data_IF_815053851114
#
_entry.id   IF_815053851114
#
_cell.length_a   1.000
_cell.length_b   1.000
_cell.length_c   1.000
_cell.angle_alpha   90.00
_cell.angle_beta   90.00
_cell.angle_gamma   90.00
#
_symmetry.space_group_name_H-M   'P 1'
#
loop_
_entity.id
_entity.type
_entity.pdbx_description
1 polymer ?
#
# COMPACT_ATOMS: atom_id res chain seq x y z
N UNK A 1 13.47 2.72 49.55
CA UNK A 1 13.86 3.00 48.09
C UNK A 1 14.26 1.99 47.13
N UNK A 2 12.98 1.54 46.65
CA UNK A 2 12.99 0.50 45.74
C UNK A 2 14.01 0.96 44.45
N UNK A 3 15.05 0.11 44.14
CA UNK A 3 15.91 0.42 43.30
C UNK A 3 15.11 -0.51 42.07
N UNK A 4 14.53 -0.08 40.97
CA UNK A 4 13.71 -0.14 39.83
C UNK A 4 14.72 -0.77 38.81
N UNK A 5 15.10 -1.93 39.07
CA UNK A 5 16.25 -2.68 38.28
C UNK A 5 15.63 -2.17 36.66
N UNK A 6 16.07 -1.70 35.92
CA UNK A 6 15.70 -1.45 34.70
C UNK A 6 16.60 -2.80 33.68
N UNK A 7 15.92 -3.67 33.37
CA UNK A 7 16.34 -4.54 32.97
C UNK A 7 16.55 -4.70 31.61
N UNK A 8 17.98 -4.06 30.76
CA UNK A 8 18.56 -3.95 29.47
C UNK A 8 17.95 -4.88 28.73
N UNK A 9 17.22 -4.49 27.56
CA UNK A 9 16.97 -5.37 26.07
C UNK A 9 17.82 -6.40 25.80
N UNK A 10 17.48 -7.18 25.67
CA UNK A 10 18.25 -8.37 24.60
C UNK A 10 18.38 -8.04 23.53
N UNK A 11 19.50 -8.31 22.49
CA UNK A 11 20.06 -8.10 21.48
C UNK A 11 20.42 -9.95 20.86
N UNK A 12 19.53 -9.49 19.32
CA UNK A 12 19.77 -11.23 18.78
C UNK A 12 21.28 -10.63 18.15
N UNK A 13 22.16 -11.78 18.56
CA UNK A 13 23.69 -12.30 17.54
C UNK A 13 23.20 -11.82 15.76
N UNK A 14 22.60 -12.83 15.64
CA UNK A 14 21.97 -12.40 14.02
C UNK A 14 20.91 -11.76 13.79
N UNK A 15 20.59 -10.84 12.41
CA UNK A 15 19.25 -10.35 12.22
C UNK A 15 17.77 -11.34 12.88
N UNK A 16 17.18 -11.48 13.48
CA UNK A 16 15.92 -12.93 13.66
C UNK A 16 14.86 -12.22 12.13
N UNK A 17 14.49 -13.45 11.50
CA UNK A 17 13.64 -13.82 10.14
C UNK A 17 12.60 -14.84 10.65
N UNK A 18 11.58 -14.74 10.22
CA UNK A 18 10.72 -15.51 10.25
C UNK A 18 9.48 -16.05 9.44
N UNK A 19 9.45 -17.00 8.38
CA UNK A 19 8.87 -16.94 7.36
C UNK A 19 7.35 -17.75 8.08
N UNK A 20 6.22 -17.30 7.63
CA UNK A 20 5.28 -17.68 8.05
C UNK A 20 3.98 -18.39 7.00
N UNK A 21 2.94 -19.04 7.14
CA UNK A 21 2.12 -19.08 5.99
C UNK A 21 1.50 -18.08 5.97
N UNK A 22 0.08 -18.36 6.82
CA UNK A 22 -0.64 -16.90 6.95
C UNK A 22 -0.26 -15.82 7.53
N UNK A 23 -0.34 -14.37 7.15
CA UNK A 23 0.14 -13.12 7.51
C UNK A 23 -0.34 -13.31 8.98
N UNK A 24 -1.22 -13.87 9.72
CA UNK A 24 -0.98 -13.35 10.84
C UNK A 24 -0.66 -14.40 12.06
N UNK A 25 -0.13 -15.67 11.50
CA UNK A 25 1.03 -16.39 12.31
C UNK A 25 2.26 -15.98 12.58
N UNK A 26 2.24 -14.65 12.48
CA UNK A 26 3.51 -13.95 12.88
C UNK A 26 3.13 -13.72 14.11
N UNK A 27 2.03 -13.71 14.80
CA UNK A 27 1.91 -13.17 16.49
C UNK A 27 2.28 -13.79 17.23
N UNK A 28 2.52 -15.47 17.23
CA UNK A 28 3.56 -15.80 18.10
C UNK A 28 4.53 -15.32 18.21
N UNK A 29 5.29 -14.87 17.03
CA UNK A 29 6.95 -14.87 17.59
C UNK A 29 6.87 -13.34 17.74
N UNK A 30 6.71 -12.44 17.38
CA UNK A 30 6.27 -10.88 17.45
C UNK A 30 6.02 -10.53 19.39
N UNK A 31 4.96 -11.89 19.93
CA UNK A 31 4.71 -11.66 21.03
C UNK A 31 6.00 -12.58 22.05
N UNK A 32 6.76 -13.49 21.58
CA UNK A 32 7.78 -13.92 22.07
C UNK A 32 8.51 -13.08 21.81
N UNK A 33 9.07 -12.29 21.30
CA UNK A 33 9.87 -11.47 21.18
C UNK A 33 9.43 -9.85 22.56
N UNK A 34 8.65 -9.68 22.82
CA UNK A 34 8.19 -8.96 23.76
C UNK A 34 8.48 -9.43 24.95
N UNK A 35 7.51 -10.58 24.93
CA UNK A 35 7.66 -12.10 26.51
C UNK A 35 9.24 -11.84 26.82
N UNK A 36 10.30 -11.94 25.94
CA UNK A 36 11.43 -12.58 26.44
C UNK A 36 12.59 -10.93 26.20
N UNK A 37 11.89 -9.70 25.84
CA UNK A 37 12.53 -8.66 26.10
C UNK A 37 13.70 -8.42 25.29
N UNK A 38 13.06 -9.00 23.64
CA UNK A 38 14.21 -8.59 22.47
C UNK A 38 13.51 -7.08 21.70
N UNK A 39 12.03 -7.22 21.84
CA UNK A 39 10.79 -6.22 22.33
C UNK A 39 10.70 -5.51 22.93
N UNK A 40 10.70 -3.87 23.39
CA UNK A 40 9.76 -3.52 23.95
C UNK A 40 8.38 -3.76 24.33
N UNK A 41 7.70 -3.59 25.24
CA UNK A 41 6.50 -3.88 25.48
C UNK A 41 5.44 -2.81 25.02
N UNK A 42 6.11 -1.98 24.40
CA UNK A 42 5.20 -1.09 23.83
C UNK A 42 5.94 0.10 22.91
N UNK A 43 4.81 1.24 22.43
CA UNK A 43 6.09 2.03 21.68
C UNK A 43 6.67 1.15 20.37
N UNK A 44 6.28 0.35 19.49
CA UNK A 44 6.94 -0.21 18.55
C UNK A 44 6.10 0.74 17.48
N UNK A 45 7.51 0.55 16.41
CA UNK A 45 6.73 0.90 14.61
C UNK A 45 6.94 -0.62 13.83
N UNK A 46 5.78 -0.52 13.27
CA UNK A 46 5.49 -1.51 11.83
C UNK A 46 6.02 -0.93 10.89
N UNK A 47 6.74 -0.85 9.73
CA UNK A 47 7.12 -1.23 8.34
C UNK A 47 6.18 -1.89 7.26
N UNK A 48 5.49 -1.90 7.22
CA UNK A 48 4.55 -3.05 6.35
C UNK A 48 4.02 -2.87 5.02
N UNK A 49 4.96 -3.74 4.04
CA UNK A 49 4.78 -3.56 2.57
C UNK A 49 4.04 -4.99 2.60
N UNK A 50 2.96 -4.54 1.97
CA UNK A 50 1.99 -5.38 1.31
C UNK A 50 0.65 -4.67 0.56
N UNK A 51 0.37 -5.80 0.01
CA UNK A 51 -1.43 -4.84 -1.06
C UNK A 51 -2.24 -4.36 -0.56
N UNK A 52 -2.43 -5.10 0.85
CA UNK A 52 -3.84 -4.65 1.69
C UNK A 52 -3.29 -4.22 3.17
N UNK A 53 -3.65 -3.44 3.43
CA UNK A 53 -3.58 -2.96 4.79
C UNK A 53 -3.55 -3.88 5.88
N UNK A 54 -4.19 -5.04 6.10
CA UNK A 54 -4.63 -5.81 7.51
C UNK A 54 -4.82 -5.09 8.58
N UNK A 55 -5.86 -3.84 8.28
CA UNK A 55 -5.81 -3.33 9.30
C UNK A 55 -7.74 -3.36 9.76
N UNK A 56 -8.19 -4.54 9.52
CA UNK A 56 -9.62 -4.77 9.95
C UNK A 56 -9.97 -5.25 11.11
N UNK A 57 -10.75 -5.55 11.79
CA UNK A 57 -11.21 -5.95 13.15
C UNK A 57 -12.45 -7.06 13.18
N UNK A 58 -12.50 -8.02 13.39
CA UNK A 58 -13.35 -8.89 13.39
C UNK A 58 -14.90 -7.96 14.15
N UNK A 59 -16.00 -7.42 13.51
CA UNK A 59 -17.00 -6.97 13.64
C UNK A 59 -17.33 -7.43 15.23
N UNK A 60 -17.51 -8.02 15.65
CA UNK A 60 -18.33 -8.93 16.64
C UNK A 60 -17.01 -9.45 18.05
N UNK A 61 -15.74 -9.27 18.01
CA UNK A 61 -15.00 -9.88 18.51
C UNK A 61 -15.04 -9.00 19.93
N UNK A 62 -15.36 -9.45 21.09
CA UNK A 62 -15.11 -8.66 22.46
C UNK A 62 -13.67 -7.93 22.50
N UNK A 63 -13.76 -6.44 23.00
CA UNK A 63 -11.85 -5.85 23.14
C UNK A 63 -11.49 -6.87 24.06
N UNK A 64 -11.75 -7.36 24.89
CA UNK A 64 -11.32 -8.34 26.35
C UNK A 64 -10.82 -9.53 25.78
N UNK A 65 -10.99 -10.08 24.72
CA UNK A 65 -10.54 -11.21 23.94
C UNK A 65 -8.77 -11.14 23.80
N UNK A 66 -8.81 -9.69 22.85
CA UNK A 66 -7.21 -9.40 22.62
C UNK A 66 -6.24 -9.59 23.55
N UNK A 67 -6.93 -10.02 25.31
CA UNK A 67 -5.93 -9.70 26.29
C UNK A 67 -5.97 -11.37 26.32
N UNK A 68 -6.57 -12.11 25.93
CA UNK A 68 -6.62 -13.95 25.76
C UNK A 68 -5.53 -14.24 24.87
N UNK A 69 -4.66 -14.70 25.32
CA UNK A 69 -3.81 -15.09 23.82
C UNK A 69 -4.74 -16.37 22.70
N UNK A 70 -5.11 -17.23 23.33
CA UNK A 70 -5.84 -18.34 22.98
C UNK A 70 -7.28 -17.75 22.01
N UNK A 71 -7.92 -17.06 22.42
CA UNK A 71 -8.81 -16.74 22.15
C UNK A 71 -9.09 -15.90 21.02
N UNK A 72 -7.65 -14.70 21.24
CA UNK A 72 -7.29 -13.84 20.04
C UNK A 72 -7.24 -14.84 19.08
N UNK A 73 -6.12 -15.85 19.44
CA UNK A 73 -5.65 -16.77 17.65
C UNK A 73 -6.85 -16.68 17.03
N UNK A 74 -7.50 -17.41 17.42
CA UNK A 74 -8.68 -17.92 16.63
C UNK A 74 -9.80 -16.95 16.30
N UNK A 75 -9.30 -15.70 16.39
CA UNK A 75 -10.51 -14.82 15.89
C UNK A 75 -10.25 -14.74 15.06
N UNK A 76 -8.65 -14.52 14.55
CA UNK A 76 -7.70 -13.43 13.42
C UNK A 76 -7.82 -14.32 12.58
N UNK A 77 -7.44 -13.42 11.34
CA UNK A 77 -7.40 -13.86 10.18
C UNK A 77 -6.36 -12.81 9.32
N UNK A 78 -5.64 -13.70 7.81
CA UNK A 78 -4.92 -12.77 7.11
C UNK A 78 -5.00 -11.01 7.27
N UNK A 79 -6.28 -10.44 7.76
CA UNK A 79 -6.21 -9.40 7.37
C UNK A 79 -7.03 -8.19 8.75
N UNK A 80 -6.73 -9.05 9.28
CA UNK A 80 -7.56 -8.27 10.59
C UNK A 80 -6.70 -8.17 12.06
N UNK A 81 -4.97 -8.78 11.72
CA UNK A 81 -4.21 -8.87 13.15
C UNK A 81 -3.51 -8.17 13.49
N UNK A 82 -3.63 -6.72 12.37
CA UNK A 82 -2.71 -5.42 13.42
C UNK A 82 -3.33 -4.69 14.75
N UNK A 83 -4.82 -4.19 14.51
CA UNK A 83 -5.21 -3.55 15.17
C UNK A 83 -5.50 -4.26 16.19
N UNK A 84 -5.61 -5.54 16.72
CA UNK A 84 -5.68 -6.34 18.02
C UNK A 84 -4.02 -5.86 18.76
N UNK A 85 -3.17 -5.65 18.36
CA UNK A 85 -1.70 -5.47 18.45
C UNK A 85 -1.82 -4.21 18.89
N UNK A 86 -1.64 -3.24 17.90
CA UNK A 86 -2.14 -2.14 18.36
C UNK A 86 -3.35 -1.94 19.67
N UNK A 87 -4.02 -2.09 19.80
CA UNK A 87 -5.23 -2.19 21.22
C UNK A 87 -4.77 -3.08 22.42
N UNK A 88 -3.77 -4.21 22.43
CA UNK A 88 -2.94 -4.29 23.28
C UNK A 88 -1.73 -2.93 23.39
N UNK A 89 -1.43 -2.24 22.86
CA UNK A 89 -0.69 -1.24 23.12
C UNK A 89 0.84 -1.35 23.27
N UNK A 90 0.93 -2.22 22.04
CA UNK A 90 2.43 -3.31 21.46
C UNK A 90 2.70 -2.27 20.28
N UNK A 91 1.89 -2.17 19.36
CA UNK A 91 2.07 -0.99 18.17
C UNK A 91 1.91 0.41 18.09
N UNK A 92 2.38 1.24 18.26
CA UNK A 92 2.18 2.50 17.75
C UNK A 92 1.97 3.48 16.62
N UNK A 93 2.65 2.75 15.67
CA UNK A 93 2.34 3.84 14.52
C UNK A 93 3.22 2.34 13.21
N UNK A 94 2.55 2.14 12.30
CA UNK A 94 2.09 1.58 11.03
C UNK A 94 2.42 2.08 9.91
N UNK A 95 3.73 1.79 8.97
CA UNK A 95 3.68 2.48 7.94
C UNK A 95 3.58 1.27 6.96
N UNK A 96 2.69 1.88 6.26
CA UNK A 96 1.81 0.60 5.30
C UNK A 96 2.54 1.76 3.84
N UNK A 97 3.28 0.87 3.25
CA UNK A 97 4.17 0.92 1.99
C UNK A 97 2.94 -0.19 0.71
N UNK A 98 2.37 0.52 -0.18
CA UNK A 98 1.81 0.17 -1.32
C UNK A 98 1.35 -0.12 -2.38
N UNK A 99 1.14 -0.75 -3.33
CA UNK A 99 1.67 -0.71 -4.17
C UNK A 99 0.60 1.05 -5.38
N UNK A 100 0.90 0.87 -6.33
CA UNK A 100 0.14 2.08 -7.14
C UNK A 100 -1.74 1.20 -7.00
N UNK A 101 -1.60 0.11 -7.34
CA UNK A 101 -2.91 -0.04 -7.61
C UNK A 101 -3.93 -0.63 -5.69
N UNK A 102 -3.13 -0.31 -5.00
CA UNK A 102 -3.88 -0.60 -3.75
C UNK A 102 -4.48 1.08 -3.36
N UNK A 103 -5.55 0.66 -3.18
CA UNK A 103 -6.35 2.30 -2.96
C UNK A 103 -6.88 2.11 -1.71
N UNK A 104 -6.71 1.20 -0.57
CA UNK A 104 -8.23 1.04 0.22
C UNK A 104 -7.94 1.68 1.25
N UNK A 105 -6.94 2.59 1.63
CA UNK A 105 -6.84 3.85 2.33
C UNK A 105 -5.92 5.05 1.65
N UNK A 106 -6.31 6.32 2.15
CA UNK A 106 -5.69 7.32 1.20
C UNK A 106 -4.70 7.36 2.16
N UNK A 107 -3.70 7.68 0.97
CA UNK A 107 -1.98 8.33 1.35
C UNK A 107 -2.25 9.52 1.86
N UNK A 108 -1.19 9.39 3.32
CA UNK A 108 -0.93 10.58 4.08
C UNK A 108 -0.61 10.05 5.47
N UNK A 109 -0.72 10.84 6.00
CA UNK A 109 -0.98 10.72 8.01
C UNK A 109 -2.27 10.78 9.08
N UNK A 110 -2.35 9.06 9.13
CA UNK A 110 -3.93 9.19 9.87
C UNK A 110 -3.87 8.94 11.27
N UNK A 111 -4.27 9.59 11.79
CA UNK A 111 -4.54 9.53 13.58
C UNK A 111 -5.67 8.85 13.90
N UNK A 112 -5.26 7.63 14.06
CA UNK A 112 -6.75 7.25 14.79
C UNK A 112 -7.00 6.71 16.20
N UNK A 113 -7.80 6.58 16.87
CA UNK A 113 -7.65 5.72 18.06
C UNK A 113 -8.69 4.36 18.28
N UNK A 114 -7.81 3.32 18.84
CA UNK A 114 -8.68 2.23 18.69
C UNK A 114 -9.13 1.75 19.78
N UNK A 115 -10.03 1.46 20.01
CA UNK A 115 -10.51 1.49 21.90
C UNK A 115 -11.89 0.14 22.16
N UNK A 116 -12.24 0.51 23.39
CA UNK A 116 -13.75 -0.60 23.46
C UNK A 116 -14.81 0.51 23.42
N UNK A 117 -15.70 0.23 22.51
CA UNK A 117 -16.77 0.65 22.18
C UNK A 117 -17.57 0.56 23.80
N UNK A 118 -18.05 1.77 24.38
CA UNK A 118 -19.01 1.55 25.70
C UNK A 118 -20.20 0.66 25.50
N UNK A 119 -20.66 0.63 23.92
CA UNK A 119 -21.74 0.34 23.61
C UNK A 119 -22.35 -1.09 23.42
N UNK A 120 -21.52 -1.37 22.70
CA UNK A 120 -21.21 -3.28 22.37
C UNK A 120 -20.32 -3.94 22.63
N UNK A 121 -19.08 -3.08 23.61
CA UNK A 121 -17.78 -4.01 24.10
C UNK A 121 -17.11 -4.22 23.23
N UNK A 122 -17.14 -4.44 21.85
CA UNK A 122 -16.23 -4.61 20.84
C UNK A 122 -15.20 -3.69 20.82
N UNK A 123 -14.17 -4.35 20.02
CA UNK A 123 -13.08 -3.26 19.35
C UNK A 123 -13.27 -2.17 18.50
N UNK A 124 -13.25 -1.61 18.43
CA UNK A 124 -13.54 0.19 17.58
C UNK A 124 -12.58 0.90 17.15
N UNK A 125 -12.76 1.93 16.05
CA UNK A 125 -11.80 2.91 15.88
C UNK A 125 -12.61 3.83 15.54
N UNK A 126 -11.32 5.00 15.46
CA UNK A 126 -12.15 6.02 15.08
C UNK A 126 -11.84 6.97 13.84
N UNK A 127 -11.56 6.35 13.04
CA UNK A 127 -11.02 6.52 11.43
C UNK A 127 -12.29 6.58 10.82
N UNK A 128 -12.45 7.52 9.56
CA UNK A 128 -14.19 8.01 9.18
C UNK A 128 -13.22 7.55 7.89
N UNK A 129 -12.02 6.79 7.48
CA UNK A 129 -12.10 6.17 6.05
C UNK A 129 -13.04 5.01 5.83
N UNK A 130 -13.12 5.15 4.30
CA UNK A 130 -14.43 4.06 3.95
C UNK A 130 -13.80 2.60 4.21
N UNK A 131 -13.01 2.19 4.22
CA UNK A 131 -12.14 0.80 4.99
C UNK A 131 -12.48 0.32 5.65
N UNK A 132 -12.77 1.61 7.12
CA UNK A 132 -13.19 0.67 8.42
C UNK A 132 -14.75 1.44 8.51
N UNK A 133 -15.39 2.42 7.64
CA UNK A 133 -16.96 2.24 7.47
C UNK A 133 -17.18 1.63 6.69
N UNK A 134 -17.21 0.60 5.94
CA UNK A 134 -17.50 -0.17 5.14
C UNK A 134 -17.84 -1.97 6.18
N UNK A 135 -17.09 -1.92 6.86
CA UNK A 135 -17.53 -2.90 7.64
C UNK A 135 -17.43 -2.92 9.30
N UNK A 136 -18.40 -1.05 9.31
CA UNK A 136 -19.01 -0.96 10.30
C UNK A 136 -18.02 -0.27 12.19
N UNK A 137 -16.97 -0.56 11.85
CA UNK A 137 -15.88 -0.34 12.78
C UNK A 137 -15.63 0.43 13.32
N UNK A 138 -16.24 2.13 12.53
CA UNK A 138 -16.39 3.45 13.33
C UNK A 138 -17.37 3.70 14.35
N UNK A 139 -16.38 4.50 15.55
CA UNK A 139 -17.06 4.74 16.38
C UNK A 139 -16.88 6.53 17.03
N UNK A 140 -17.64 7.47 17.18
CA UNK A 140 -16.82 8.21 18.05
C UNK A 140 -16.03 8.63 18.91
N UNK A 141 -14.94 8.97 19.10
CA UNK A 141 -13.62 8.97 20.17
C UNK A 141 -14.70 8.68 21.25
N UNK A 142 -15.65 10.01 21.68
CA UNK A 142 -16.27 9.73 23.41
C UNK A 142 -16.64 8.79 23.55
N UNK A 143 -17.31 7.56 22.53
CA UNK A 143 -17.49 6.09 22.87
C UNK A 143 -16.49 5.52 23.28
N UNK A 144 -15.35 5.54 22.85
CA UNK A 144 -14.31 4.28 23.12
C UNK A 144 -13.52 4.33 25.20
N UNK A 145 -13.51 3.77 25.29
CA UNK A 145 -13.27 3.32 26.39
C UNK A 145 -11.64 2.52 26.46
N UNK A 146 -10.63 2.89 27.46
CA UNK A 146 -9.34 2.74 27.25
C UNK A 146 -8.54 2.62 26.11
N UNK A 147 -8.63 3.74 25.33
CA UNK A 147 -9.00 4.31 23.67
C UNK A 147 -6.87 4.10 23.97
N UNK A 148 -6.49 3.24 23.02
CA UNK A 148 -4.68 3.43 22.39
C UNK A 148 -4.81 4.87 21.03
N UNK A 149 -3.98 5.46 21.15
CA UNK A 149 -3.76 6.47 20.11
C UNK A 149 -2.33 5.32 19.12
N UNK A 150 -3.09 5.68 17.89
CA UNK A 150 -2.66 4.59 16.75
C UNK A 150 -2.23 5.52 15.42
N UNK A 151 -1.15 6.25 14.80
CA UNK A 151 -0.56 6.84 13.50
C UNK A 151 -0.23 5.68 12.58
N UNK A 152 -1.56 5.78 11.43
CA UNK A 152 -0.77 5.11 10.25
C UNK A 152 -0.19 6.08 9.40
N UNK A 153 1.04 5.63 8.65
CA UNK A 153 1.57 6.79 7.49
C UNK A 153 1.10 5.77 6.39
N UNK A 154 0.47 5.81 5.57
CA UNK A 154 0.17 5.25 4.21
C UNK A 154 1.14 5.95 2.65
N UNK A 155 1.67 5.26 2.53
CA UNK A 155 2.88 5.35 1.37
C UNK A 155 2.66 4.76 -0.07
N UNK A 156 2.38 5.72 -0.90
CA UNK A 156 2.63 5.37 -2.48
C UNK A 156 4.15 4.88 -2.92
N UNK A 157 4.05 3.40 -3.03
CA UNK A 157 5.06 3.11 -3.50
C UNK A 157 5.24 2.79 -5.24
N UNK A 158 5.80 3.81 -5.91
CA UNK A 158 5.76 3.80 -7.30
C UNK A 158 7.36 2.71 -7.86
N UNK A 159 6.56 1.70 -9.05
CA UNK A 159 7.59 1.33 -10.16
C UNK A 159 8.23 2.18 -11.21
N UNK A 160 9.45 1.89 -11.24
CA UNK A 160 10.42 3.09 -12.00
C UNK A 160 9.51 2.85 -13.56
N UNK A 161 9.03 1.71 -13.57
CA UNK A 161 8.19 1.48 -15.09
C UNK A 161 7.03 2.16 -15.36
N UNK A 162 6.35 2.43 -13.78
CA UNK A 162 4.90 3.03 -14.27
C UNK A 162 4.49 4.54 -14.32
N UNK A 163 5.96 5.19 -14.10
CA UNK A 163 5.86 6.74 -15.00
C UNK A 163 5.91 7.19 -16.39
N UNK A 164 6.80 6.12 -17.39
CA UNK A 164 6.73 5.65 -18.74
C UNK A 164 5.51 5.50 -19.06
N UNK A 165 4.60 4.95 -18.42
CA UNK A 165 3.12 4.41 -19.29
C UNK A 165 1.96 5.68 -18.82
N UNK A 166 1.78 6.36 -18.07
CA UNK A 166 1.00 7.44 -17.27
C UNK A 166 1.64 8.36 -18.42
N UNK A 167 2.93 8.72 -18.84
CA UNK A 167 3.07 9.57 -19.35
C UNK A 167 2.73 9.43 -21.12
N UNK A 168 2.83 8.52 -21.31
CA UNK A 168 2.20 8.07 -22.70
C UNK A 168 0.53 8.22 -23.16
N UNK A 169 -0.03 8.11 -22.10
CA UNK A 169 -1.48 8.45 -21.76
C UNK A 169 -1.87 9.11 -21.43
N UNK A 170 -1.23 10.21 -20.82
CA UNK A 170 -1.43 11.56 -20.63
C UNK A 170 -0.92 12.26 -21.99
N UNK A 171 -0.32 12.15 -22.71
CA UNK A 171 0.04 12.88 -24.11
C UNK A 171 -0.99 12.19 -25.06
N UNK A 172 -1.49 11.22 -25.40
CA UNK A 172 -2.45 10.39 -25.84
C UNK A 172 -4.05 11.46 -25.63
N UNK A 173 -4.07 11.50 -24.02
CA UNK A 173 -5.49 12.37 -24.27
C UNK A 173 -5.12 13.81 -24.31
N UNK A 174 -4.13 14.59 -24.16
CA UNK A 174 -3.60 15.95 -24.77
C UNK A 174 -3.72 15.49 -26.33
N UNK A 175 -3.45 15.41 -26.82
CA UNK A 175 -3.64 15.13 -28.20
C UNK A 175 -4.72 14.96 -28.92
N UNK A 176 -5.73 14.49 -28.22
CA UNK A 176 -7.49 14.40 -28.37
C UNK A 176 -7.79 15.48 -27.91
N UNK A 177 -7.34 16.54 -26.92
CA UNK A 177 -7.68 17.82 -26.52
C UNK A 177 -7.66 19.08 -27.76
N UNK A 178 -6.76 18.98 -27.99
CA UNK A 178 -6.47 19.76 -29.60
C UNK A 178 -7.12 20.11 -30.39
N UNK A 179 -7.72 18.54 -31.22
CA UNK A 179 -8.01 18.55 -32.36
C UNK A 179 -10.09 18.67 -31.73
N UNK A 180 -10.28 19.28 -30.83
CA UNK A 180 -11.77 19.49 -30.64
C UNK A 180 -11.72 21.38 -31.04
N UNK A 181 -10.40 21.78 -30.72
CA UNK A 181 -10.71 23.24 -30.50
C UNK A 181 -10.12 24.03 -32.27
N UNK A 182 -10.11 23.22 -33.25
CA UNK A 182 -10.00 23.81 -34.59
C UNK A 182 -11.46 23.68 -35.25
N UNK A 183 -12.45 23.65 -34.83
CA UNK A 183 -13.98 23.64 -36.13
C UNK A 183 -15.14 24.78 -35.33
N UNK A 184 -15.35 25.48 -35.52
CA UNK A 184 -16.05 26.36 -35.61
C UNK A 184 -16.41 27.85 -35.27
N UNK A 185 -16.31 29.02 -35.47
CA UNK A 185 -16.82 30.15 -35.51
C UNK A 185 -17.96 30.36 -36.37
N UNK A 186 -19.04 30.31 -36.42
CA UNK A 186 -20.35 31.19 -36.95
C UNK A 186 -21.51 31.04 -36.48
N UNK A 187 -21.64 32.41 -35.39
CA UNK A 187 -23.01 33.23 -35.11
C UNK A 187 -24.37 32.54 -35.18
N UNK A 188 -24.94 32.97 -33.59
CA UNK A 188 -26.00 33.51 -33.72
C UNK A 188 -27.56 33.23 -34.13
N UNK A 189 -28.73 32.79 -33.01
CA UNK A 189 -29.78 33.24 -32.71
C UNK A 189 -30.79 32.72 -32.11
N UNK A 190 -31.09 33.06 -31.27
CA UNK A 190 -32.14 32.90 -30.27
C UNK A 190 -32.77 31.76 -29.75
N UNK A 191 -33.47 32.41 -28.06
CA UNK A 191 -34.58 31.81 -27.65
C UNK A 191 -34.84 30.49 -26.45
N UNK A 192 -34.65 30.29 -25.66
CA UNK A 192 -35.84 29.98 -24.44
C UNK A 192 -36.50 28.47 -24.75
N UNK A 193 -36.07 27.95 -23.72
CA UNK A 193 -37.02 26.58 -22.51
C UNK A 193 -37.86 25.71 -23.83
N UNK A 194 -37.74 24.58 -23.21
CA UNK A 194 -38.63 23.87 -22.08
C UNK A 194 -38.65 22.09 -22.42
N UNK A 195 -39.42 21.65 -21.08
CA UNK A 195 -39.13 20.25 -21.21
C UNK A 195 -39.91 18.81 -22.02
N UNK A 196 -39.35 17.99 -22.02
CA UNK A 196 -40.51 16.97 -21.68
C UNK A 196 -39.70 15.59 -21.77
N UNK A 197 -40.33 14.40 -21.02
CA UNK A 197 -40.16 12.94 -20.75
C UNK A 197 -40.40 12.21 -22.17
N UNK A 198 -40.06 11.11 -21.68
CA UNK A 198 -40.46 10.08 -22.21
C UNK A 198 -39.84 8.84 -23.65
N UNK A 199 -39.16 7.59 -22.99
CA UNK A 199 -39.75 6.23 -23.43
C UNK A 199 -39.69 5.70 -24.81
N UNK A 200 -39.18 4.45 -24.82
CA UNK A 200 -39.27 3.19 -25.68
C UNK A 200 -38.41 3.63 -26.73
N UNK A 201 -37.57 2.02 -26.99
CA UNK A 201 -37.71 0.77 -26.94
C UNK A 201 -37.42 -0.15 -27.64
N UNK A 202 -36.56 -1.42 -27.26
CA UNK A 202 -36.71 -2.58 -28.43
C UNK A 202 -35.58 -2.88 -29.12
N UNK A 203 -35.14 -3.82 -29.37
CA UNK A 203 -35.02 -5.10 -30.27
C UNK A 203 -33.66 -5.08 -31.35
N UNK A 204 -33.00 -6.39 -30.65
CA UNK A 204 -32.79 -6.99 -31.63
C UNK A 204 -31.69 -6.87 -32.92
N UNK A 205 -30.24 -7.31 -32.91
CA UNK A 205 -30.42 -8.53 -33.87
C UNK A 205 -28.82 -8.93 -34.03
N UNK A 206 -28.29 -10.22 -34.15
CA UNK A 206 -27.12 -11.06 -34.37
C UNK A 206 -26.66 -10.77 -35.48
N UNK A 207 -25.38 -11.23 -35.52
CA UNK A 207 -25.19 -11.88 -36.95
C UNK A 207 -23.84 -12.00 -36.58
N UNK A 208 -23.57 -13.71 -36.86
CA UNK A 208 -22.22 -14.60 -36.47
C UNK A 208 -21.13 -14.56 -37.94
N UNK A 209 -20.16 -15.10 -38.07
CA UNK A 209 -18.92 -15.68 -39.12
C UNK A 209 -18.21 -14.80 -39.90
N UNK A 210 -17.33 -15.28 -40.17
CA UNK A 210 -16.28 -16.47 -39.91
C UNK A 210 -15.11 -16.37 -40.82
N UNK A 211 -13.89 -17.24 -39.90
CA UNK A 211 -13.03 -17.73 -40.64
C UNK A 211 -11.62 -16.92 -41.50
N UNK A 212 -10.47 -17.14 -41.44
CA UNK A 212 -9.47 -17.94 -41.72
C UNK A 212 -8.62 -17.36 -43.09
N UNK A 213 -6.88 -17.65 -42.96
CA UNK A 213 -6.35 -17.62 -43.79
C UNK A 213 -5.73 -15.82 -44.26
N UNK A 214 -4.34 -15.73 -44.10
CA UNK A 214 -2.95 -16.37 -44.45
C UNK A 214 -1.97 -16.40 -45.78
N UNK A 215 -0.97 -15.48 -45.42
CA UNK A 215 -0.51 -16.02 -46.79
C UNK A 215 0.81 -14.33 -46.77
N UNK A 216 1.92 -14.64 -47.17
CA UNK A 216 3.47 -14.38 -47.13
C UNK A 216 3.16 -13.75 -48.27
N UNK A 217 4.05 -12.49 -48.30
CA UNK A 217 4.76 -11.91 -49.89
C UNK A 217 5.93 -11.19 -49.59
N UNK A 218 7.19 -12.03 -50.05
CA UNK A 218 8.53 -11.42 -50.49
C UNK A 218 8.53 -10.61 -51.46
N UNK A 219 9.24 -9.37 -51.29
CA UNK A 219 11.02 -8.89 -52.31
C UNK A 219 11.22 -7.48 -52.00
N UNK A 220 11.99 -7.54 -52.26
CA UNK A 220 13.88 -6.68 -52.10
C UNK A 220 13.44 -5.17 -53.32
N UNK A 221 13.83 -4.31 -52.79
CA UNK A 221 15.13 -3.81 -53.78
C UNK A 221 15.32 -2.19 -53.01
N UNK A 222 16.91 -2.18 -52.92
CA UNK A 222 17.91 -1.19 -53.35
C UNK A 222 18.25 0.48 -53.00
N UNK A 223 19.31 0.56 -52.06
CA UNK A 223 19.36 2.13 -51.70
C UNK A 223 20.08 2.60 -53.06
N UNK A 224 19.74 3.93 -53.06
CA UNK A 224 21.06 4.41 -52.92
C UNK A 224 21.47 5.41 -51.43
N UNK A 225 23.28 5.43 -51.63
CA UNK A 225 23.80 6.14 -50.81
C UNK A 225 24.13 7.69 -51.15
N UNK A 226 23.99 8.32 -50.38
CA UNK A 226 24.87 10.28 -50.67
C UNK A 226 24.54 10.58 -49.27
N UNK A 227 25.64 10.72 -48.91
CA UNK A 227 26.64 11.62 -47.47
C UNK A 227 26.62 13.53 -47.68
N UNK A 228 25.83 13.37 -45.92
CA UNK A 228 26.59 14.92 -45.65
C UNK A 228 26.42 14.79 -44.46
N UNK A 229 27.54 15.48 -43.34
CA UNK A 229 27.81 15.81 -42.43
C UNK A 229 27.35 16.56 -41.37
N UNK A 230 26.53 16.22 -40.48
CA UNK A 230 26.70 17.68 -39.41
C UNK A 230 26.67 16.87 -38.18
N UNK A 231 27.54 17.21 -37.08
CA UNK A 231 27.46 17.05 -35.06
C UNK A 231 26.05 16.97 -34.77
N UNK A 232 26.22 15.07 -34.10
CA UNK A 232 25.31 14.85 -33.15
C UNK A 232 25.94 15.59 -31.50
N UNK A 233 25.39 16.18 -31.09
CA UNK A 233 26.29 16.94 -29.81
C UNK A 233 25.09 15.53 -28.99
N UNK A 234 25.89 15.32 -27.85
CA UNK A 234 24.76 14.28 -26.81
C UNK A 234 23.66 14.61 -26.22
N UNK A 235 22.47 14.62 -26.11
CA UNK A 235 21.71 14.94 -24.87
C UNK A 235 21.16 13.79 -23.67
N UNK A 236 22.14 13.29 -23.12
CA UNK A 236 22.23 12.23 -22.44
C UNK A 236 20.67 12.89 -21.44
N UNK A 237 19.75 11.79 -21.06
CA UNK A 237 18.39 11.23 -20.59
C UNK A 237 18.72 12.30 -19.13
N UNK A 238 17.19 12.66 -18.86
CA UNK A 238 16.74 13.45 -17.96
C UNK A 238 15.76 12.82 -17.54
N UNK A 239 15.75 11.40 -17.26
CA UNK A 239 14.38 10.32 -16.61
C UNK A 239 15.14 10.20 -15.22
N UNK A 240 16.32 10.70 -14.29
CA UNK A 240 16.95 10.32 -13.20
C UNK A 240 16.40 10.89 -12.15
N UNK A 241 16.14 11.99 -11.86
CA UNK A 241 16.42 13.12 -10.82
C UNK A 241 14.76 12.92 -9.78
N UNK A 242 13.56 12.82 -10.75
CA UNK A 242 12.45 13.03 -10.28
C UNK A 242 12.01 11.23 -9.62
N UNK A 243 12.52 9.98 -9.80
CA UNK A 243 12.50 8.70 -9.19
C UNK A 243 13.01 9.13 -8.26
N UNK A 244 14.46 9.25 -7.94
CA UNK A 244 15.45 9.30 -6.92
C UNK A 244 15.09 9.88 -5.64
N UNK A 245 14.04 11.08 -6.31
CA UNK A 245 13.67 12.34 -5.42
C UNK A 245 12.47 11.39 -4.64
N UNK A 246 11.47 10.72 -5.30
CA UNK A 246 10.13 10.22 -4.18
C UNK A 246 10.59 9.54 -3.20
N UNK A 247 11.60 8.27 -3.88
CA UNK A 247 12.20 7.15 -3.28
C UNK A 247 12.63 7.65 -2.26
N UNK A 248 13.17 9.05 -1.94
CA UNK A 248 14.53 9.47 -0.88
C UNK A 248 13.63 10.03 0.14
N UNK A 249 12.33 10.41 -0.32
CA UNK A 249 11.34 11.13 0.66
C UNK A 249 10.04 10.34 1.50
N UNK A 250 9.89 8.71 0.31
CA UNK A 250 9.91 7.89 1.05
C UNK A 250 10.62 6.97 2.57
N UNK A 251 12.01 7.11 1.83
CA UNK A 251 12.52 6.57 3.29
C UNK A 251 12.46 7.87 4.24
N UNK A 252 12.40 9.24 3.99
CA UNK A 252 12.51 10.15 4.84
C UNK A 252 11.32 10.06 5.94
N UNK A 253 10.47 9.67 5.26
CA UNK A 253 9.18 9.81 6.19
C UNK A 253 9.09 8.24 7.24
N UNK A 254 9.53 7.27 6.39
CA UNK A 254 9.90 5.72 7.40
C UNK A 254 11.05 6.06 8.16
N UNK A 255 12.10 6.76 8.33
CA UNK A 255 12.94 7.60 9.42
C UNK A 255 12.50 7.95 10.51
N UNK A 256 11.54 9.25 9.90
CA UNK A 256 11.08 10.18 10.35
C UNK A 256 10.68 9.32 11.84
N UNK A 257 9.29 8.07 11.23
CA UNK A 257 8.47 7.47 11.99
C UNK A 257 9.54 6.44 13.29
N UNK A 258 10.08 5.72 11.92
CA UNK A 258 10.84 4.86 13.26
C UNK A 258 12.40 5.30 14.39
N UNK A 259 12.29 6.61 14.27
CA UNK A 259 13.15 7.43 15.07
C UNK A 259 12.32 7.74 16.23
N UNK A 260 11.01 7.97 16.26
CA UNK A 260 10.03 8.13 17.39
C UNK A 260 10.13 6.85 18.34
N UNK A 261 10.35 6.07 17.90
CA UNK A 261 9.86 4.58 18.46
C UNK A 261 10.86 3.79 19.03
N UNK A 262 10.59 2.94 19.89
CA UNK A 262 11.66 2.45 20.63
C UNK A 262 12.31 1.34 20.40
N UNK A 263 11.91 0.90 19.05
CA UNK A 263 12.04 -0.93 17.96
C UNK A 263 11.23 -0.59 17.21
N UNK A 264 10.94 -1.34 15.88
CA UNK A 264 10.25 -1.29 14.76
C UNK A 264 10.37 -3.12 14.40
N UNK A 265 9.35 -3.27 13.63
CA UNK A 265 9.38 -4.48 13.05
C UNK A 265 9.30 -4.55 11.28
N UNK A 266 10.19 -5.04 10.64
CA UNK A 266 9.64 -4.96 9.03
C UNK A 266 8.60 -6.30 8.82
N UNK A 267 7.53 -5.91 8.06
CA UNK A 267 6.79 -7.07 7.77
C UNK A 267 6.85 -6.56 6.23
N UNK A 268 6.31 -7.86 5.71
CA UNK A 268 6.94 -8.46 4.00
C UNK A 268 5.62 -9.08 3.80
N UNK A 269 4.65 -9.07 2.95
CA UNK A 269 3.73 -9.78 2.76
C UNK A 269 4.37 -10.35 0.78
N UNK A 270 4.09 -11.34 0.33
CA UNK A 270 4.11 -11.34 -0.98
C UNK A 270 3.53 -11.29 -1.73
N UNK A 271 1.83 -10.58 -1.32
CA UNK A 271 1.10 -9.77 -2.47
C UNK A 271 1.51 -8.27 -2.51
N UNK A 272 2.05 -8.08 -2.24
CA UNK A 272 2.97 -6.86 -2.74
C UNK A 272 3.62 -6.97 -3.86
N UNK A 273 3.62 -7.84 -4.47
CA UNK A 273 4.67 -8.25 -5.72
C UNK A 273 3.76 -9.11 -6.67
N UNK A 274 3.24 -9.87 -6.20
CA UNK A 274 2.05 -11.28 -6.56
C UNK A 274 1.23 -10.69 -7.42
N UNK A 275 0.08 -9.59 -7.14
CA UNK A 275 -1.61 -9.67 -7.35
C UNK A 275 -1.80 -9.02 -8.60
N UNK A 276 -0.68 -8.39 -9.67
CA UNK A 276 -0.81 -8.32 -10.70
C UNK A 276 0.81 -7.95 -11.61
N UNK A 277 1.49 -9.04 -11.90
CA UNK A 277 2.04 -9.52 -12.75
C UNK A 277 3.63 -10.28 -12.94
N UNK A 278 3.46 -11.61 -13.28
CA UNK A 278 4.62 -12.54 -13.52
C UNK A 278 5.41 -12.20 -14.07
N UNK A 279 6.25 -10.85 -14.35
CA UNK A 279 7.36 -10.34 -14.68
C UNK A 279 8.01 -9.70 -13.29
N UNK A 280 8.65 -10.79 -12.27
CA UNK A 280 9.93 -10.39 -12.14
C UNK A 280 11.08 -9.10 -12.39
N UNK A 281 11.04 -8.27 -11.66
CA UNK A 281 12.80 -7.21 -11.28
C UNK A 281 11.90 -6.02 -10.90
N UNK A 282 10.81 -5.82 -10.35
CA UNK A 282 10.41 -3.89 -10.14
C UNK A 282 10.68 -3.29 -8.84
N UNK A 283 10.94 -4.32 -7.95
CA UNK A 283 10.93 -3.80 -6.50
C UNK A 283 12.50 -3.92 -5.81
N UNK A 284 13.54 -4.02 -6.91
CA UNK A 284 15.02 -4.07 -6.32
C UNK A 284 15.63 -3.38 -5.78
N UNK A 285 15.17 -1.83 -5.93
CA UNK A 285 16.14 -0.47 -5.81
C UNK A 285 15.55 -0.16 -4.54
N UNK A 286 14.39 -0.27 -4.60
CA UNK A 286 13.80 0.47 -3.05
C UNK A 286 14.11 -0.56 -1.81
N UNK A 287 13.64 -1.75 -2.27
CA UNK A 287 14.21 -2.72 -0.91
C UNK A 287 15.49 -2.95 -0.93
N UNK A 288 16.80 -3.51 -1.96
CA UNK A 288 17.90 -3.14 -1.60
C UNK A 288 17.96 -2.28 -1.01
N UNK A 289 17.78 -0.43 -0.84
CA UNK A 289 18.16 0.48 -0.61
C UNK A 289 17.65 0.53 1.20
N UNK A 290 16.23 0.18 1.27
CA UNK A 290 15.74 0.01 2.23
C UNK A 290 16.19 -1.20 3.15
N UNK A 291 16.69 -2.38 3.16
CA UNK A 291 17.32 -3.74 3.09
C UNK A 291 18.54 -3.16 3.38
N UNK A 292 19.53 -2.54 2.57
CA UNK A 292 20.61 -2.22 2.90
C UNK A 292 21.30 -0.84 3.82
N UNK A 293 20.48 0.17 3.65
CA UNK A 293 20.11 1.32 4.90
C UNK A 293 20.18 0.92 5.81
N UNK A 294 18.48 0.41 6.04
CA UNK A 294 18.36 0.00 7.90
C UNK A 294 18.82 -1.50 8.16
N UNK A 295 19.44 -2.25 7.59
CA UNK A 295 19.91 -3.26 8.12
C UNK A 295 21.22 -3.71 9.04
N UNK A 296 21.67 -2.73 8.13
CA UNK A 296 23.14 -2.38 8.66
C UNK A 296 23.38 -1.39 9.24
N UNK A 297 22.33 -0.30 9.86
CA UNK A 297 22.73 0.71 10.58
C UNK A 297 21.54 0.43 11.57
N UNK A 298 20.80 -0.32 12.13
CA UNK A 298 20.06 -0.96 13.02
C UNK A 298 19.83 -1.86 14.07
N UNK A 299 20.26 -2.34 14.79
CA UNK A 299 20.52 -3.97 15.70
C UNK A 299 19.45 -4.26 16.20
N UNK A 300 17.87 -3.73 15.46
CA UNK A 300 16.52 -4.17 16.26
C UNK A 300 15.73 -4.45 14.94
N UNK A 301 15.55 -5.65 14.19
CA UNK A 301 14.61 -5.54 12.88
C UNK A 301 14.83 -7.03 13.25
N UNK A 302 13.35 -7.33 13.15
CA UNK A 302 12.34 -8.71 12.99
C UNK A 302 12.11 -8.70 11.37
N UNK A 303 12.54 -9.26 10.63
CA UNK A 303 11.91 -9.36 9.50
C UNK A 303 10.88 -10.55 9.29
N UNK A 304 9.59 -10.31 8.56
CA UNK A 304 8.59 -11.45 9.28
C UNK A 304 8.08 -11.60 7.21
N UNK A 305 7.99 -12.43 7.13
CA UNK A 305 7.69 -12.83 5.55
C UNK A 305 6.65 -13.68 5.77
N UNK A 306 5.44 -13.47 5.03
CA UNK A 306 4.11 -14.23 4.90
C UNK A 306 4.13 -14.63 3.56
N UNK A 307 4.05 -15.95 3.03
CA UNK A 307 3.42 -16.71 1.66
C UNK A 307 1.83 -15.89 1.29
N UNK A 308 2.17 -15.73 -0.30
CA UNK A 308 1.12 -15.52 -0.89
C UNK A 308 -0.22 -16.21 -0.76
N UNK A 309 -1.40 -16.27 0.23
CA UNK A 309 -2.24 -16.73 0.30
C UNK A 309 -3.05 -16.50 -1.24
N UNK A 310 -3.32 -17.77 -1.95
CA UNK A 310 -4.02 -17.46 -3.39
C UNK A 310 -5.52 -18.17 -2.59
N UNK A 311 -6.25 -16.77 -2.77
CA UNK A 311 -7.80 -17.07 -2.77
C UNK A 311 -8.38 -16.49 -4.22
#
# INVERSE_FOLDING_TARGET
MNSSTTSSMRVYKDMPVWVVEDHHDVLPYIYRAIGSRYLPIRNIAMVHLDSHPDLLIPVNMPADTVFDKEELFSELSIENWIMPVVYAGHLSNVVWLHPYWAQQIAEGEHKIFVGKDSSTTTIRVTSKDDYFLSDGLYVPEGHLENKKPFQLDVIKVNSVENQRKQEEISEECAAKRVKLQQAGDIENTGVSCEKKEETVGSSIANCRTETAGGSNFTDSSHCPDSSSKASNESSAGSGSENERSQTTDAVKKILTVIQQTDAYILDIDLDFFSCKNPFKEMYTQVIHFVLHTYVHNLQKICILYSRCSQH
#
